data_IF_325361186947
#
_entry.id   IF_325361186947
#
_cell.length_a   1.000
_cell.length_b   1.000
_cell.length_c   1.000
_cell.angle_alpha   90.00
_cell.angle_beta   90.00
_cell.angle_gamma   90.00
#
_symmetry.space_group_name_H-M   'P 1'
#
loop_
_entity.id
_entity.type
_entity.pdbx_description
1 polymer ?
#
# COMPACT_ATOMS: atom_id res chain seq x y z
N UNK A 1 -32.82 -23.71 -38.44
CA UNK A 1 -32.15 -24.67 -37.79
C UNK A 1 -30.95 -24.23 -37.32
N UNK A 2 -30.99 -23.87 -36.00
CA UNK A 2 -29.83 -23.61 -35.69
C UNK A 2 -28.36 -24.23 -35.34
N UNK A 3 -27.15 -23.29 -35.72
CA UNK A 3 -25.86 -23.78 -34.94
C UNK A 3 -25.09 -22.84 -34.73
N UNK A 4 -25.78 -21.58 -33.95
CA UNK A 4 -24.29 -20.89 -33.59
C UNK A 4 -23.45 -21.56 -32.30
N UNK A 5 -22.65 -22.12 -32.82
CA UNK A 5 -21.45 -22.70 -31.94
C UNK A 5 -20.51 -21.72 -31.73
N UNK A 6 -20.62 -21.05 -31.05
CA UNK A 6 -19.24 -20.09 -30.55
C UNK A 6 -18.26 -20.89 -29.87
N UNK A 7 -17.12 -20.17 -30.03
CA UNK A 7 -15.85 -21.35 -29.50
C UNK A 7 -16.01 -21.09 -28.52
N UNK A 8 -16.01 -22.74 -28.07
CA UNK A 8 -15.98 -23.04 -26.26
C UNK A 8 -14.83 -23.29 -25.96
N UNK A 9 -14.07 -23.28 -24.70
CA UNK A 9 -13.09 -23.83 -24.62
C UNK A 9 -12.75 -25.06 -24.48
N UNK A 10 -11.52 -25.30 -24.43
CA UNK A 10 -11.32 -26.90 -24.33
C UNK A 10 -10.93 -27.23 -22.88
N UNK A 11 -11.31 -28.56 -22.93
CA UNK A 11 -11.99 -29.13 -21.59
C UNK A 11 -10.39 -28.97 -20.49
N UNK A 12 -9.18 -28.78 -21.25
CA UNK A 12 -7.92 -28.97 -20.74
C UNK A 12 -7.92 -27.42 -20.24
N UNK A 13 -8.51 -26.36 -20.70
CA UNK A 13 -8.11 -24.96 -20.93
C UNK A 13 -9.05 -24.21 -19.86
N UNK A 14 -10.21 -24.88 -19.45
CA UNK A 14 -11.66 -24.75 -18.77
C UNK A 14 -10.65 -25.09 -17.15
N UNK A 15 -10.20 -26.61 -17.06
CA UNK A 15 -9.68 -27.17 -16.12
C UNK A 15 -8.92 -26.43 -15.42
N UNK A 16 -7.32 -25.61 -16.49
CA UNK A 16 -6.54 -24.58 -16.00
C UNK A 16 -7.11 -23.24 -15.93
N UNK A 17 -7.91 -22.78 -15.88
CA UNK A 17 -8.82 -21.66 -15.98
C UNK A 17 -9.20 -21.81 -14.01
N UNK A 18 -9.68 -23.49 -13.64
CA UNK A 18 -10.43 -23.29 -12.83
C UNK A 18 -9.64 -23.51 -12.10
N UNK A 19 -8.17 -24.03 -11.73
CA UNK A 19 -7.07 -24.21 -10.94
C UNK A 19 -6.34 -23.50 -10.77
N UNK A 20 -6.44 -22.46 -11.63
CA UNK A 20 -5.68 -20.93 -11.29
C UNK A 20 -6.49 -19.53 -10.14
N UNK A 21 -8.37 -19.69 -10.95
CA UNK A 21 -9.25 -19.16 -9.78
C UNK A 21 -8.94 -19.84 -8.61
N UNK A 22 -8.96 -21.18 -8.34
CA UNK A 22 -8.66 -21.60 -6.76
C UNK A 22 -7.43 -21.06 -6.25
N UNK A 23 -6.32 -21.28 -6.92
CA UNK A 23 -5.60 -21.19 -6.69
C UNK A 23 -5.35 -19.34 -5.93
N UNK A 24 -5.59 -18.46 -6.66
CA UNK A 24 -6.37 -17.15 -6.47
C UNK A 24 -7.23 -16.49 -4.99
N UNK A 25 -8.09 -17.68 -5.32
CA UNK A 25 -8.82 -17.76 -3.78
C UNK A 25 -8.20 -18.40 -2.55
N UNK A 26 -7.41 -19.21 -2.94
CA UNK A 26 -6.43 -20.16 -1.51
C UNK A 26 -5.62 -18.95 -1.45
N UNK A 27 -4.89 -18.14 -2.31
CA UNK A 27 -3.93 -17.03 -2.11
C UNK A 27 -4.88 -15.71 -1.32
N UNK A 28 -6.27 -15.44 -1.47
CA UNK A 28 -6.95 -14.58 -1.04
C UNK A 28 -6.66 -15.10 0.30
N UNK A 29 -7.49 -16.35 0.51
CA UNK A 29 -7.60 -16.24 2.33
C UNK A 29 -6.60 -16.78 2.57
N UNK A 30 -5.36 -17.02 1.97
CA UNK A 30 -4.31 -17.16 2.79
C UNK A 30 -3.87 -15.61 3.47
N UNK A 31 -3.93 -14.62 2.69
CA UNK A 31 -3.60 -13.90 2.90
C UNK A 31 -4.64 -13.08 4.22
N UNK A 32 -5.82 -13.35 4.24
CA UNK A 32 -6.97 -13.11 5.43
C UNK A 32 -7.10 -13.72 6.54
N UNK A 33 -6.46 -14.67 6.90
CA UNK A 33 -5.85 -15.65 7.50
C UNK A 33 -4.40 -15.14 8.31
N UNK A 34 -3.77 -14.56 7.45
CA UNK A 34 -2.44 -14.35 8.10
C UNK A 34 -2.49 -12.53 8.57
N UNK A 35 -3.17 -11.90 7.83
CA UNK A 35 -3.92 -10.34 8.48
C UNK A 35 -4.68 -10.73 9.85
N UNK A 36 -5.59 -11.53 10.25
CA UNK A 36 -5.65 -11.68 11.71
C UNK A 36 -4.90 -12.43 12.62
N UNK A 37 -3.66 -12.81 12.08
CA UNK A 37 -2.22 -13.31 13.00
C UNK A 37 -1.57 -11.85 13.36
N UNK A 38 -1.76 -11.53 12.15
CA UNK A 38 -0.52 -9.96 12.38
C UNK A 38 -0.86 -8.97 12.87
N UNK A 39 -2.33 -8.98 13.19
CA UNK A 39 -2.81 -7.53 14.16
C UNK A 39 -2.27 -8.03 15.69
N UNK A 40 -1.82 -8.81 16.22
CA UNK A 40 -1.36 -9.81 17.48
C UNK A 40 -0.20 -9.02 18.11
N UNK A 41 0.69 -9.34 16.80
CA UNK A 41 2.37 -9.67 17.15
C UNK A 41 3.22 -8.94 16.24
N UNK A 42 2.42 -7.24 15.60
CA UNK A 42 3.64 -6.26 15.32
C UNK A 42 4.42 -6.79 14.20
N UNK A 43 4.12 -7.40 13.29
CA UNK A 43 5.48 -8.25 12.29
C UNK A 43 5.23 -8.12 11.19
N UNK A 44 6.47 -7.27 10.25
CA UNK A 44 7.17 -7.48 9.01
C UNK A 44 5.95 -7.76 7.77
N UNK A 45 5.77 -6.49 7.48
CA UNK A 45 5.27 -6.28 6.14
C UNK A 45 6.82 -6.94 5.31
N UNK A 46 6.92 -7.63 4.30
CA UNK A 46 7.63 -8.10 3.58
C UNK A 46 7.17 -7.12 2.01
N UNK A 47 8.76 -6.66 1.72
CA UNK A 47 9.22 -6.35 0.41
C UNK A 47 8.39 -7.46 -0.70
N UNK A 48 7.31 -6.29 -1.19
CA UNK A 48 6.67 -6.85 -2.48
C UNK A 48 7.56 -6.39 -3.34
N UNK A 49 8.70 -7.14 -4.10
CA UNK A 49 9.70 -6.76 -5.27
C UNK A 49 8.68 -6.37 -6.18
N UNK A 50 7.60 -7.23 -7.27
CA UNK A 50 6.61 -6.88 -8.32
C UNK A 50 6.31 -5.69 -8.00
N UNK A 51 5.90 -4.88 -7.09
CA UNK A 51 5.29 -3.42 -6.69
C UNK A 51 6.48 -2.44 -6.08
N UNK A 52 8.02 -3.08 -6.75
CA UNK A 52 9.18 -2.31 -6.23
C UNK A 52 9.37 -1.66 -4.96
N UNK A 53 8.43 -2.51 -3.73
CA UNK A 53 9.04 -2.01 -2.87
C UNK A 53 10.28 -2.05 -1.92
N UNK A 54 10.79 -0.97 -1.48
CA UNK A 54 12.10 -1.15 -0.74
C UNK A 54 12.34 -0.43 0.59
N UNK A 55 12.52 -1.45 1.59
CA UNK A 55 12.39 -0.70 2.90
C UNK A 55 13.59 -0.21 3.12
N UNK A 56 13.46 1.07 3.99
CA UNK A 56 14.82 2.14 4.27
C UNK A 56 15.11 1.45 5.25
N UNK A 57 16.96 1.46 5.43
CA UNK A 57 17.29 0.69 6.65
C UNK A 57 16.76 1.65 8.05
N UNK A 58 17.42 0.86 9.26
CA UNK A 58 16.77 1.58 10.81
C UNK A 58 17.69 3.16 10.74
N UNK A 59 18.86 3.20 10.63
CA UNK A 59 19.53 4.47 10.39
C UNK A 59 18.22 5.52 9.76
N UNK A 60 18.13 5.07 8.36
CA UNK A 60 17.77 5.99 7.88
C UNK A 60 15.95 6.62 8.07
N UNK A 61 15.38 5.53 8.59
CA UNK A 61 13.75 5.75 9.62
C UNK A 61 14.32 6.36 10.62
N UNK A 62 15.23 6.41 11.34
CA UNK A 62 15.28 7.07 12.21
C UNK A 62 15.68 8.47 12.54
N UNK A 63 16.52 9.12 11.24
CA UNK A 63 17.03 10.06 10.97
C UNK A 63 15.47 10.75 9.94
N UNK A 64 15.31 9.96 9.30
CA UNK A 64 13.83 10.66 8.43
C UNK A 64 12.59 10.94 9.51
N UNK A 65 12.28 10.31 10.04
CA UNK A 65 11.37 10.32 11.37
C UNK A 65 11.71 11.44 12.56
N UNK A 66 12.97 11.29 12.78
CA UNK A 66 12.98 12.19 13.84
C UNK A 66 12.98 13.82 12.99
N UNK A 67 13.27 14.04 11.87
CA UNK A 67 13.76 14.93 11.16
C UNK A 67 12.06 15.35 10.92
N UNK A 68 11.11 14.60 10.39
CA UNK A 68 9.52 14.72 10.09
C UNK A 68 9.05 15.46 11.06
N UNK A 69 9.20 14.98 12.22
CA UNK A 69 8.45 15.11 13.80
C UNK A 69 8.97 16.38 14.10
N UNK A 70 10.39 16.91 13.57
CA UNK A 70 10.74 18.04 13.99
C UNK A 70 10.69 19.47 12.88
N UNK A 71 10.80 19.27 11.97
CA UNK A 71 10.01 20.07 11.27
C UNK A 71 8.59 20.60 11.48
N UNK A 72 7.51 19.41 11.95
CA UNK A 72 6.33 19.34 12.05
C UNK A 72 5.91 19.84 13.54
N UNK A 73 5.18 20.48 14.20
CA UNK A 73 4.67 20.75 15.26
C UNK A 73 3.60 19.71 15.80
N UNK A 74 3.46 19.70 16.97
CA UNK A 74 2.29 18.96 17.60
C UNK A 74 1.33 19.19 16.74
N UNK A 75 -0.17 18.23 16.40
CA UNK A 75 -0.98 17.70 15.48
C UNK A 75 -0.72 18.50 14.38
N UNK A 76 0.49 17.83 14.08
CA UNK A 76 0.37 18.28 12.33
C UNK A 76 0.16 16.95 11.84
N UNK A 77 -0.09 17.41 10.08
CA UNK A 77 -0.57 16.21 9.23
C UNK A 77 0.52 15.86 8.12
N UNK A 78 0.98 14.72 8.48
CA UNK A 78 1.66 14.06 7.76
C UNK A 78 1.16 13.09 6.34
N UNK A 79 1.46 13.56 5.07
CA UNK A 79 1.39 12.71 4.60
C UNK A 79 2.55 11.42 4.06
N UNK A 80 2.84 9.72 3.67
CA UNK A 80 3.75 9.08 3.20
C UNK A 80 2.94 8.46 2.19
N UNK A 81 3.79 8.84 0.91
CA UNK A 81 3.63 8.36 -0.47
C UNK A 81 4.45 7.24 -0.81
N UNK A 82 4.20 5.95 -0.69
CA UNK A 82 4.54 5.05 -1.18
C UNK A 82 5.93 4.85 -0.37
N UNK A 83 5.84 5.05 0.70
CA UNK A 83 6.99 5.08 1.70
C UNK A 83 6.75 4.65 3.38
N UNK A 84 6.17 3.69 3.36
CA UNK A 84 5.51 2.58 4.53
C UNK A 84 6.52 2.28 5.63
N UNK A 85 7.79 2.00 5.00
CA UNK A 85 9.01 2.21 6.19
C UNK A 85 8.77 2.83 7.10
N UNK A 86 8.36 4.50 7.04
CA UNK A 86 8.49 5.34 7.76
C UNK A 86 7.08 5.15 8.92
N UNK A 87 5.87 4.40 8.03
CA UNK A 87 4.82 4.86 9.43
C UNK A 87 4.68 4.75 10.90
N UNK A 88 5.13 3.45 11.10
CA UNK A 88 5.03 2.92 12.17
C UNK A 88 6.10 3.91 13.34
N UNK A 89 7.32 4.20 12.64
CA UNK A 89 8.34 5.06 14.06
C UNK A 89 7.58 6.51 13.92
N UNK A 90 7.19 6.97 12.25
CA UNK A 90 6.71 8.20 13.20
C UNK A 90 5.59 7.94 13.94
N UNK A 91 4.34 7.41 13.58
CA UNK A 91 3.39 7.51 14.82
C UNK A 91 3.79 6.99 16.42
N UNK A 92 4.66 6.37 16.52
CA UNK A 92 5.54 5.89 17.56
C UNK A 92 5.72 7.20 18.30
N UNK A 93 7.10 7.80 17.44
CA UNK A 93 7.70 9.08 17.96
C UNK A 93 6.30 10.56 17.63
N UNK A 94 5.49 10.36 17.34
CA UNK A 94 4.34 11.71 17.38
C UNK A 94 3.32 10.70 17.30
N UNK A 95 2.16 10.84 18.49
CA UNK A 95 1.13 9.92 18.53
C UNK A 95 0.03 11.27 18.70
N UNK A 96 0.53 12.50 18.49
CA UNK A 96 -0.76 13.48 18.11
C UNK A 96 -1.10 14.26 17.33
N UNK A 97 -0.25 13.60 16.08
CA UNK A 97 -0.12 13.30 14.86
C UNK A 97 -0.76 12.86 13.97
N UNK A 98 -1.63 13.72 12.76
CA UNK A 98 -1.89 12.76 12.17
C UNK A 98 -1.69 12.20 10.62
N UNK A 99 -1.39 11.05 10.71
CA UNK A 99 -0.24 10.49 9.81
C UNK A 99 -1.22 9.61 8.72
N UNK A 100 -1.32 9.90 7.38
CA UNK A 100 -1.95 9.25 6.08
C UNK A 100 -0.82 8.24 5.34
N UNK A 101 -0.92 7.01 5.03
CA UNK A 101 -0.01 6.15 4.11
C UNK A 101 -1.19 6.09 3.16
N UNK A 102 -0.71 7.13 1.93
CA UNK A 102 -0.88 6.55 0.73
C UNK A 102 0.00 5.42 -0.18
N UNK A 103 -0.54 3.99 -0.39
CA UNK A 103 -0.17 3.26 -0.26
C UNK A 103 -0.77 2.39 -1.96
N UNK A 104 -0.52 1.28 -2.83
CA UNK A 104 -0.51 0.45 -3.79
C UNK A 104 -1.48 -0.97 -2.97
N UNK A 105 -0.34 -1.31 -2.11
CA UNK A 105 -0.26 -2.83 -1.51
C UNK A 105 -1.36 -2.64 -0.10
N UNK A 106 -2.64 -3.16 -0.34
CA UNK A 106 -3.81 -3.08 -0.16
C UNK A 106 -3.39 -4.02 1.46
N UNK A 107 -2.39 -4.31 1.52
CA UNK A 107 -1.37 -5.52 2.91
C UNK A 107 -1.57 -4.22 4.29
N UNK A 108 -1.91 -2.81 3.72
CA UNK A 108 -1.62 -1.65 4.96
C UNK A 108 -2.50 -1.30 4.92
N UNK A 109 -3.81 -2.08 4.54
CA UNK A 109 -4.95 -1.73 5.18
C UNK A 109 -5.43 -1.84 6.26
N UNK A 110 -4.99 -2.55 7.08
CA UNK A 110 -5.20 -2.77 8.72
C UNK A 110 -4.49 -1.69 9.15
N UNK A 111 -4.04 -0.28 8.94
CA UNK A 111 -3.85 0.98 9.78
C UNK A 111 -5.22 1.80 9.39
N UNK A 112 -6.08 0.82 8.92
CA UNK A 112 -7.51 1.46 8.96
C UNK A 112 -7.73 2.72 8.51
N UNK A 113 -8.12 3.93 9.04
CA UNK A 113 -8.50 5.16 8.60
C UNK A 113 -6.99 6.14 8.50
N UNK A 114 -5.76 5.38 8.59
CA UNK A 114 -5.10 6.03 8.12
C UNK A 114 -4.21 5.56 7.34
N UNK A 115 -4.86 4.39 6.21
CA UNK A 115 -4.60 4.20 4.79
C UNK A 115 -5.28 4.52 4.19
N UNK A 116 -4.35 5.48 2.68
CA UNK A 116 -5.43 5.44 1.84
C UNK A 116 -5.01 4.75 0.31
N UNK A 117 -5.96 4.15 -0.17
CA UNK A 117 -5.14 3.35 -1.59
C UNK A 117 -4.66 4.57 -2.23
N UNK A 118 -3.56 4.04 -2.97
CA UNK A 118 -3.12 5.34 -3.65
C UNK A 118 -2.59 4.12 -5.06
N UNK A 119 -2.96 4.96 -6.08
CA UNK A 119 -2.19 4.19 -7.36
C UNK A 119 -1.28 5.38 -8.16
N UNK A 120 0.10 5.13 -8.33
CA UNK A 120 0.67 6.26 -8.83
C UNK A 120 0.42 6.82 -10.52
N UNK A 121 -0.31 5.86 -10.91
CA UNK A 121 -0.58 5.85 -12.23
C UNK A 121 -2.04 6.79 -12.51
N UNK A 122 -2.58 7.09 -11.46
CA UNK A 122 -4.38 8.16 -11.07
C UNK A 122 -3.44 8.89 -9.96
N UNK A 123 -2.20 9.86 -9.78
CA UNK A 123 -1.71 10.31 -8.44
C UNK A 123 -3.23 11.44 -8.54
N UNK A 124 -4.05 11.74 -9.37
CA UNK A 124 -5.11 12.76 -9.10
C UNK A 124 -6.59 12.25 -8.61
N UNK A 125 -6.57 10.98 -8.40
CA UNK A 125 -7.77 9.86 -7.61
C UNK A 125 -7.91 9.97 -5.81
N UNK A 126 -7.03 10.74 -5.75
CA UNK A 126 -7.31 10.92 -4.28
C UNK A 126 -8.28 12.06 -4.04
N UNK A 127 -8.79 12.07 -2.74
CA UNK A 127 -10.19 12.52 -2.38
C UNK A 127 -9.97 14.20 -2.16
N UNK A 128 -10.91 15.11 -2.61
CA UNK A 128 -10.65 16.55 -2.80
C UNK A 128 -10.25 17.11 -1.33
N UNK A 129 -11.23 16.55 -0.26
CA UNK A 129 -10.72 17.15 1.17
C UNK A 129 -9.23 16.93 1.43
N UNK A 130 -8.30 16.21 0.79
CA UNK A 130 -6.85 16.12 1.19
C UNK A 130 -6.53 17.38 0.59
N UNK A 131 -6.74 17.95 -0.33
CA UNK A 131 -5.96 19.20 -1.40
C UNK A 131 -5.49 19.44 -0.13
N UNK A 132 -4.18 20.64 -0.66
CA UNK A 132 -4.28 21.75 0.78
C UNK A 132 -3.92 21.09 2.09
N UNK A 133 -4.39 20.15 2.67
CA UNK A 133 -4.56 19.21 3.80
C UNK A 133 -2.98 19.10 4.59
N UNK A 134 -2.11 18.61 4.15
CA UNK A 134 -1.00 17.93 4.86
C UNK A 134 0.09 19.49 5.20
N UNK A 135 0.70 19.30 6.38
CA UNK A 135 1.84 20.04 6.77
C UNK A 135 3.37 19.65 5.69
N UNK A 136 3.53 18.23 5.90
CA UNK A 136 4.69 18.29 5.80
C UNK A 136 3.64 16.43 4.34
N UNK A 137 4.52 16.16 3.07
CA UNK A 137 4.59 15.44 2.20
C UNK A 137 5.83 14.64 2.41
N UNK A 138 5.80 13.28 1.98
CA UNK A 138 7.57 12.38 1.86
C UNK A 138 6.60 11.62 1.19
N UNK A 139 7.54 11.34 0.04
CA UNK A 139 7.00 10.52 -0.81
C UNK A 139 8.29 10.09 -1.64
N UNK A 140 8.11 8.89 -1.85
CA UNK A 140 9.25 7.97 -2.44
C UNK A 140 8.74 6.81 -3.42
N UNK A 141 8.29 7.31 -4.69
CA UNK A 141 8.06 6.50 -5.48
C UNK A 141 8.17 5.21 -5.81
N UNK A 142 7.74 3.95 -6.88
CA UNK A 142 7.93 2.74 -6.74
C UNK A 142 9.26 2.92 -7.91
N UNK A 143 9.24 3.82 -8.44
CA UNK A 143 10.12 3.87 -9.87
C UNK A 143 10.54 5.68 -9.98
N UNK A 144 12.04 5.59 -10.30
CA UNK A 144 12.47 6.95 -10.89
C UNK A 144 12.17 7.47 -12.10
N UNK A 145 10.86 7.68 -12.91
CA UNK A 145 10.64 7.48 -14.40
C UNK A 145 9.73 8.65 -14.13
N UNK A 146 9.97 9.22 -14.71
CA UNK A 146 8.94 11.07 -15.17
C UNK A 146 7.52 10.38 -14.96
N UNK A 147 7.08 9.44 -15.49
CA UNK A 147 5.86 8.83 -15.18
C UNK A 147 5.47 8.48 -13.84
N UNK A 148 6.21 8.56 -12.77
CA UNK A 148 5.90 8.40 -11.21
C UNK A 148 5.84 10.25 -10.74
N UNK A 149 6.30 11.10 -11.69
CA UNK A 149 6.84 12.66 -11.06
C UNK A 149 6.20 13.77 -11.78
N UNK A 150 4.96 12.83 -12.88
CA UNK A 150 4.10 14.16 -13.48
C UNK A 150 2.70 14.14 -13.38
#
# INVERSE_FOLDING_TARGET
MSDDDGPELSAETFNALMEFYKEQEERENHQKLISSDIVENNLAFTENWQLSQFWYDEETIDILANVACKITGPHSKIALISCPSLYNKIKHISQDCEINLFEYDKRFAVYGQDFIFYDYKAPLAVSRDKSKYYDLVIADPPFLSEECLT
#
